data_IF_694945939118
#
_entry.id   IF_694945939118
#
_cell.length_a   1.000
_cell.length_b   1.000
_cell.length_c   1.000
_cell.angle_alpha   90.00
_cell.angle_beta   90.00
_cell.angle_gamma   90.00
#
_symmetry.space_group_name_H-M   'P 1'
#
loop_
_entity.id
_entity.type
_entity.pdbx_description
1 polymer ?
#
# COMPACT_ATOMS: atom_id res chain seq x y z
N UNK A 1 15.71 -2.01 -8.21
CA UNK A 1 14.58 -1.56 -9.46
C UNK A 1 13.59 -3.32 -9.16
N UNK A 2 12.97 -2.28 -8.65
CA UNK A 2 11.47 -4.18 -8.00
C UNK A 2 11.21 -3.96 -9.65
N UNK A 3 11.06 -4.74 -10.59
CA UNK A 3 10.47 -4.73 -11.77
C UNK A 3 8.43 -4.26 -11.91
N UNK A 4 8.35 -3.78 -11.49
CA UNK A 4 6.86 -3.26 -11.76
C UNK A 4 5.88 -4.27 -12.36
N UNK A 5 5.50 -5.42 -11.77
CA UNK A 5 4.48 -6.78 -12.00
C UNK A 5 3.81 -6.09 -12.82
N UNK A 6 3.92 -5.51 -14.20
CA UNK A 6 2.96 -5.35 -14.93
C UNK A 6 1.50 -6.37 -14.92
N UNK A 7 0.73 -5.27 -14.47
CA UNK A 7 -0.65 -6.22 -14.34
C UNK A 7 -1.45 -6.18 -15.19
N UNK A 8 -1.96 -6.52 -16.90
CA UNK A 8 -2.29 -6.08 -17.88
C UNK A 8 -4.36 -5.96 -17.44
N UNK A 9 -4.65 -4.98 -17.78
CA UNK A 9 -5.86 -4.60 -17.40
C UNK A 9 -7.22 -5.75 -17.98
N UNK A 10 -6.70 -6.57 -18.46
CA UNK A 10 -7.50 -7.80 -18.64
C UNK A 10 -6.82 -9.45 -18.34
N UNK A 11 -6.01 -8.95 -16.83
CA UNK A 11 -5.48 -10.37 -16.08
C UNK A 11 -6.72 -11.05 -16.01
N UNK A 12 -6.65 -12.73 -16.38
CA UNK A 12 -7.64 -13.29 -15.74
C UNK A 12 -6.80 -13.98 -14.05
N UNK A 13 -7.04 -13.89 -13.11
CA UNK A 13 -6.59 -14.34 -12.12
C UNK A 13 -6.11 -15.54 -11.76
N UNK A 14 -5.27 -16.36 -11.55
CA UNK A 14 -4.90 -17.75 -11.49
C UNK A 14 -5.99 -18.19 -10.18
N UNK A 15 -5.79 -19.74 -10.26
CA UNK A 15 -6.25 -20.67 -8.99
C UNK A 15 -5.15 -20.07 -8.15
N UNK A 16 -5.42 -20.09 -6.70
CA UNK A 16 -4.64 -19.69 -5.96
C UNK A 16 -4.54 -18.26 -5.00
N UNK A 17 -5.14 -17.37 -6.19
CA UNK A 17 -4.81 -16.37 -6.09
C UNK A 17 -5.22 -15.66 -4.82
N UNK A 18 -4.61 -14.99 -4.09
CA UNK A 18 -5.40 -14.33 -3.17
C UNK A 18 -5.99 -12.68 -3.72
N UNK A 19 -7.49 -12.73 -3.02
CA UNK A 19 -8.58 -11.60 -3.95
C UNK A 19 -9.09 -10.83 -2.00
N UNK A 20 -9.11 -9.51 -2.40
CA UNK A 20 -10.36 -8.94 -1.39
C UNK A 20 -11.36 -8.57 -2.46
N UNK A 21 -12.41 -8.66 -1.91
CA UNK A 21 -13.92 -8.12 -2.31
C UNK A 21 -14.01 -6.78 -1.99
N UNK A 22 -14.63 -6.06 -3.46
CA UNK A 22 -15.14 -4.61 -3.08
C UNK A 22 -15.84 -4.13 -3.12
N UNK A 23 -17.12 -5.60 -2.36
CA UNK A 23 -18.54 -5.57 -2.75
C UNK A 23 -18.38 -6.51 -1.16
N UNK A 24 -19.69 -6.16 -0.07
CA UNK A 24 -20.01 -7.11 0.53
C UNK A 24 -20.78 -8.37 -0.20
N UNK A 25 -20.19 -9.44 0.08
CA UNK A 25 -21.02 -10.65 -0.58
C UNK A 25 -22.29 -11.39 0.29
N UNK A 26 -23.30 -11.33 -0.76
CA UNK A 26 -24.43 -11.62 -0.11
C UNK A 26 -25.05 -12.88 -0.20
N UNK A 27 -25.23 -13.57 0.67
CA UNK A 27 -25.51 -15.04 0.30
C UNK A 27 -27.12 -15.46 -0.47
N UNK A 28 -28.20 -16.75 -0.43
CA UNK A 28 -28.60 -17.02 -1.41
C UNK A 28 -29.60 -16.33 -0.38
N UNK A 29 -29.67 -16.45 0.57
CA UNK A 29 -31.10 -15.15 1.75
C UNK A 29 -30.83 -13.74 1.91
N UNK A 30 -29.72 -13.83 0.99
CA UNK A 30 -30.26 -11.82 0.76
C UNK A 30 -29.16 -11.67 1.95
N UNK A 31 -28.87 -12.41 2.89
CA UNK A 31 -27.50 -12.15 4.21
C UNK A 31 -26.52 -11.84 4.25
N UNK A 32 -25.64 -10.62 4.36
CA UNK A 32 -24.47 -10.53 4.42
C UNK A 32 -23.93 -11.75 4.93
N UNK A 33 -22.88 -12.76 4.17
CA UNK A 33 -22.15 -13.52 4.27
C UNK A 33 -20.84 -13.36 4.83
N UNK A 34 -20.20 -12.29 4.07
CA UNK A 34 -19.33 -11.65 4.53
C UNK A 34 -18.64 -10.20 3.65
N UNK A 35 -18.18 -9.36 4.68
CA UNK A 35 -18.36 -7.89 4.36
C UNK A 35 -17.27 -7.25 3.37
N UNK A 36 -17.44 -6.29 2.82
CA UNK A 36 -16.73 -5.41 1.51
C UNK A 36 -15.22 -5.68 2.71
N UNK A 37 -14.29 -5.88 1.95
CA UNK A 37 -12.54 -5.87 2.25
C UNK A 37 -12.64 -7.53 2.88
N UNK A 38 -13.71 -8.40 2.69
CA UNK A 38 -13.13 -9.74 3.13
C UNK A 38 -11.80 -10.48 2.26
N UNK A 39 -11.41 -11.09 2.66
CA UNK A 39 -10.18 -11.86 1.92
C UNK A 39 -10.86 -12.84 1.83
N UNK A 40 -10.51 -13.62 0.09
CA UNK A 40 -10.79 -14.86 0.11
C UNK A 40 -9.34 -15.62 -1.35
N UNK A 41 -9.56 -16.89 -1.73
CA UNK A 41 -8.44 -17.54 -2.77
C UNK A 41 -9.50 -17.63 -3.52
N UNK A 42 -8.82 -17.62 -4.89
CA UNK A 42 -9.75 -18.01 -6.09
C UNK A 42 -9.29 -19.93 -6.13
N UNK A 43 -10.74 -20.38 -6.14
CA UNK A 43 -10.98 -21.66 -6.44
C UNK A 43 -10.99 -22.40 -7.92
N UNK A 44 -11.53 -21.38 -8.05
CA UNK A 44 -11.81 -21.66 -9.92
C UNK A 44 -11.61 -20.19 -10.75
N UNK A 45 -11.33 -19.73 -11.91
CA UNK A 45 -11.15 -19.30 -12.90
C UNK A 45 -12.14 -19.12 -13.80
N UNK A 46 -12.51 -17.86 -14.40
CA UNK A 46 -13.83 -17.94 -15.58
C UNK A 46 -12.42 -18.48 -16.82
N UNK A 47 -13.04 -19.08 -18.29
CA UNK A 47 -12.47 -18.60 -19.53
C UNK A 47 -12.05 -17.45 -19.97
N UNK A 48 -12.96 -16.40 -19.46
CA UNK A 48 -13.34 -14.89 -20.20
C UNK A 48 -13.54 -13.75 -18.76
N UNK A 49 -13.97 -12.96 -19.46
CA UNK A 49 -14.02 -11.67 -18.62
C UNK A 49 -15.34 -11.68 -17.71
N UNK A 50 -15.95 -11.58 -18.67
CA UNK A 50 -17.46 -11.83 -18.57
C UNK A 50 -17.90 -12.62 -17.76
N UNK A 51 -17.51 -14.06 -17.00
CA UNK A 51 -17.96 -14.78 -16.19
C UNK A 51 -16.91 -14.57 -14.55
N UNK A 52 -17.96 -15.01 -13.50
CA UNK A 52 -17.74 -14.73 -12.47
C UNK A 52 -16.43 -16.30 -11.99
N UNK A 53 -15.63 -15.67 -11.27
CA UNK A 53 -14.84 -16.41 -10.76
C UNK A 53 -15.48 -17.18 -9.41
N UNK A 54 -15.07 -18.61 -8.87
CA UNK A 54 -15.31 -18.73 -7.62
C UNK A 54 -14.00 -18.54 -6.25
N UNK A 55 -14.69 -17.89 -5.44
CA UNK A 55 -14.13 -17.11 -4.20
C UNK A 55 -14.25 -18.60 -3.02
N UNK A 56 -13.04 -18.69 -2.18
CA UNK A 56 -12.97 -19.43 -1.12
C UNK A 56 -12.93 -18.60 -0.17
N UNK A 57 -13.67 -18.81 1.06
CA UNK A 57 -12.86 -17.85 2.04
C UNK A 57 -12.46 -18.23 3.49
N UNK A 58 -12.17 -18.09 4.21
CA UNK A 58 -11.70 -18.36 5.63
C UNK A 58 -12.52 -19.45 6.28
N UNK A 59 -13.74 -19.03 6.16
CA UNK A 59 -15.12 -20.10 6.76
C UNK A 59 -15.27 -21.37 6.18
N UNK A 60 -14.89 -21.39 4.97
CA UNK A 60 -14.86 -22.37 4.03
C UNK A 60 -16.10 -22.22 2.90
N UNK A 61 -16.53 -21.06 3.09
CA UNK A 61 -18.07 -20.91 2.51
C UNK A 61 -16.84 -20.50 0.39
N UNK A 62 -18.15 -20.97 -0.34
CA UNK A 62 -17.28 -20.49 -1.93
C UNK A 62 -18.44 -19.62 -2.62
N UNK A 63 -17.98 -18.25 -2.87
CA UNK A 63 -19.34 -17.79 -3.48
C UNK A 63 -18.66 -17.15 -4.71
N UNK A 64 -19.69 -16.63 -5.71
CA UNK A 64 -19.25 -16.53 -6.99
C UNK A 64 -18.97 -15.22 -7.13
N UNK A 65 -18.35 -14.61 -7.94
CA UNK A 65 -17.83 -13.00 -7.53
C UNK A 65 -17.25 -12.75 -9.00
N UNK A 66 -17.82 -11.89 -9.42
CA UNK A 66 -17.55 -10.91 -10.72
C UNK A 66 -16.20 -10.42 -10.91
N UNK A 67 -15.47 -10.06 -12.08
CA UNK A 67 -13.98 -9.63 -12.14
C UNK A 67 -14.18 -7.78 -10.84
N UNK A 68 -14.68 -6.93 -11.42
CA UNK A 68 -15.38 -5.73 -10.84
C UNK A 68 -15.48 -6.17 -9.09
N UNK A 69 -16.09 -6.98 -8.68
CA UNK A 69 -16.43 -7.07 -7.45
C UNK A 69 -15.17 -7.67 -6.80
N UNK A 70 -13.88 -8.03 -7.26
CA UNK A 70 -12.46 -8.26 -6.29
C UNK A 70 -11.19 -7.38 -7.33
N UNK A 71 -10.20 -8.30 -6.47
CA UNK A 71 -8.76 -7.14 -6.40
C UNK A 71 -8.16 -8.24 -6.26
N UNK A 72 -7.12 -8.23 -6.40
CA UNK A 72 -5.74 -8.78 -6.14
C UNK A 72 -5.06 -8.25 -4.49
N UNK A 73 -5.23 -9.24 -3.63
CA UNK A 73 -4.64 -9.08 -2.18
C UNK A 73 -3.24 -7.87 -2.26
N UNK A 74 -1.99 -8.20 -2.97
CA UNK A 74 -1.36 -7.32 -3.31
C UNK A 74 -1.68 -6.08 -3.99
N UNK A 75 -2.42 -6.09 -5.17
CA UNK A 75 -2.99 -4.58 -5.19
C UNK A 75 -3.84 -3.34 -4.27
N UNK A 76 -4.63 -4.30 -3.06
CA UNK A 76 -5.14 -3.37 -2.20
C UNK A 76 -4.20 -3.31 -1.59
N UNK A 77 -3.53 -4.14 -0.95
CA UNK A 77 -2.26 -3.49 0.47
C UNK A 77 -1.10 -2.93 -0.67
N UNK A 78 -1.08 -2.39 -1.87
CA UNK A 78 -0.03 -1.79 -2.42
C UNK A 78 -0.94 -0.31 -2.56
N UNK A 79 -2.51 -0.29 -2.78
CA UNK A 79 -3.60 0.96 -3.15
C UNK A 79 -3.11 1.52 -0.94
N UNK A 80 -3.05 0.57 -0.09
CA UNK A 80 -3.65 1.08 1.07
C UNK A 80 -2.36 1.55 1.63
N UNK A 81 -0.97 0.46 1.25
CA UNK A 81 0.75 1.09 1.92
C UNK A 81 1.54 1.88 1.06
N UNK A 82 1.07 2.05 0.04
CA UNK A 82 1.72 2.09 -1.15
C UNK A 82 1.32 3.73 -1.77
N UNK A 83 0.57 4.79 -1.06
CA UNK A 83 0.80 5.85 -1.81
C UNK A 83 1.87 6.83 -0.94
N UNK A 84 2.89 5.73 -0.53
CA UNK A 84 4.06 6.67 -0.43
C UNK A 84 4.52 7.92 -0.67
N UNK A 85 4.78 7.56 -2.30
CA UNK A 85 4.95 8.74 -3.07
C UNK A 85 4.30 10.08 -3.36
N UNK A 86 2.93 9.94 -3.00
CA UNK A 86 2.21 11.28 -2.75
C UNK A 86 2.61 11.23 -1.54
N UNK A 87 2.34 10.83 0.07
CA UNK A 87 2.90 11.23 1.10
C UNK A 87 4.31 11.73 1.14
N UNK A 88 5.33 11.33 0.33
CA UNK A 88 6.06 12.23 0.24
C UNK A 88 6.18 13.42 -0.39
N UNK A 89 5.67 13.49 -1.65
CA UNK A 89 5.11 14.76 -2.66
C UNK A 89 4.56 15.49 -1.53
N UNK A 90 3.61 15.33 -0.67
CA UNK A 90 3.00 16.20 0.25
C UNK A 90 3.73 16.57 1.70
N UNK A 91 4.60 15.48 2.32
CA UNK A 91 4.94 15.71 3.29
C UNK A 91 6.60 16.26 3.01
N UNK A 92 6.36 17.94 3.69
CA UNK A 92 7.53 18.71 3.71
C UNK A 92 8.10 18.38 4.93
N UNK A 93 8.96 17.46 4.81
CA UNK A 93 10.11 16.97 6.15
C UNK A 93 10.60 17.87 6.71
N UNK A 94 10.59 19.12 6.61
CA UNK A 94 11.53 20.41 7.12
C UNK A 94 10.45 21.07 7.92
N UNK A 95 8.93 20.71 8.25
CA UNK A 95 8.39 21.03 9.17
C UNK A 95 7.57 19.84 10.61
N UNK A 96 8.49 18.55 9.89
CA UNK A 96 8.60 17.67 11.20
C UNK A 96 9.41 17.68 11.76
N UNK A 97 10.55 18.23 11.96
CA UNK A 97 11.98 19.22 12.77
C UNK A 97 11.37 19.19 14.20
N UNK A 98 11.95 18.25 14.87
CA UNK A 98 11.59 18.11 15.89
C UNK A 98 13.13 19.70 17.08
N UNK A 99 14.16 19.23 16.07
CA UNK A 99 14.93 19.90 16.48
C UNK A 99 16.30 19.84 15.73
N UNK A 100 16.81 21.42 15.68
CA UNK A 100 17.74 21.96 14.39
C UNK A 100 19.01 22.68 15.16
N UNK A 101 19.94 22.58 15.55
CA UNK A 101 21.42 23.55 15.69
C UNK A 101 22.05 23.81 14.57
N UNK A 102 22.75 24.51 14.67
CA UNK A 102 24.34 24.78 13.99
C UNK A 102 25.45 24.30 14.93
N UNK A 103 26.15 23.31 14.37
CA UNK A 103 27.51 22.65 15.05
C UNK A 103 28.41 23.87 14.85
N UNK A 104 29.69 23.07 14.82
CA UNK A 104 31.05 23.17 14.65
C UNK A 104 31.39 25.24 14.83
N UNK A 105 32.54 25.66 14.26
CA UNK A 105 33.39 26.39 14.33
C UNK A 105 32.32 27.70 13.99
N UNK A 106 31.08 27.43 13.40
CA UNK A 106 29.97 28.60 13.65
C UNK A 106 29.25 28.64 15.10
N UNK A 107 28.88 27.53 15.34
CA UNK A 107 28.13 27.32 16.96
C UNK A 107 29.22 27.78 18.26
N UNK A 108 30.24 28.30 18.16
CA UNK A 108 31.65 28.44 18.88
C UNK A 108 32.10 29.94 18.62
N UNK A 109 31.54 30.17 17.16
CA UNK A 109 32.11 32.08 17.11
C UNK A 109 33.34 31.70 16.96
N UNK A 110 34.02 30.55 16.46
CA UNK A 110 35.49 30.71 15.44
C UNK A 110 35.29 30.40 14.42
N UNK A 111 34.60 30.71 13.11
CA UNK A 111 34.63 30.69 11.95
C UNK A 111 35.31 31.55 11.20
N UNK A 112 35.86 31.20 10.35
CA UNK A 112 36.60 31.89 9.57
C UNK A 112 36.22 32.13 7.75
N UNK A 113 37.07 32.20 7.16
CA UNK A 113 36.62 32.46 5.61
C UNK A 113 36.18 31.35 5.02
N UNK A 114 36.85 29.43 5.27
CA UNK A 114 36.18 28.61 4.89
C UNK A 114 35.92 27.77 5.45
N UNK A 115 34.70 28.87 6.72
CA UNK A 115 34.27 27.62 7.35
C UNK A 115 32.61 27.26 7.42
N UNK A 116 32.34 26.34 6.83
CA UNK A 116 30.90 25.82 6.43
C UNK A 116 29.87 25.81 7.17
N UNK A 117 28.62 25.63 7.10
CA UNK A 117 27.74 25.48 8.10
C UNK A 117 26.89 24.45 8.25
N UNK A 118 27.38 23.87 9.12
CA UNK A 118 26.76 22.59 9.74
C UNK A 118 25.79 22.31 10.22
N UNK A 119 24.22 22.09 9.95
CA UNK A 119 23.01 21.77 10.55
C UNK A 119 22.91 20.34 11.03
N UNK A 120 22.75 19.97 12.22
CA UNK A 120 22.17 18.64 12.93
C UNK A 120 21.03 18.49 13.46
N UNK A 121 20.28 17.75 13.34
CA UNK A 121 18.94 17.64 14.02
C UNK A 121 18.38 16.74 13.96
N UNK A 122 17.08 16.36 14.73
CA UNK A 122 16.40 15.11 14.57
C UNK A 122 14.72 15.41 14.14
N UNK A 123 14.14 14.70 12.76
CA UNK A 123 12.93 14.31 12.84
C UNK A 123 11.91 13.60 12.96
N UNK A 124 10.96 13.33 12.87
CA UNK A 124 9.90 12.65 13.00
C UNK A 124 8.77 12.49 11.60
N UNK A 125 9.38 11.68 10.71
CA UNK A 125 8.38 11.86 9.55
C UNK A 125 7.81 10.87 9.93
N UNK A 126 6.24 10.63 9.28
CA UNK A 126 5.18 10.12 9.02
C UNK A 126 5.35 8.54 9.26
N UNK A 127 4.64 7.65 10.06
CA UNK A 127 5.06 6.60 10.08
C UNK A 127 4.76 5.66 8.55
N UNK A 128 4.01 5.92 7.70
CA UNK A 128 3.93 5.73 6.49
C UNK A 128 5.07 5.79 5.42
N UNK A 129 5.81 6.74 5.67
CA UNK A 129 7.02 7.12 4.92
C UNK A 129 8.25 6.28 5.87
N UNK A 130 8.36 6.33 7.38
CA UNK A 130 9.13 5.21 8.39
C UNK A 130 9.25 4.54 8.08
N UNK A 131 8.01 3.54 8.43
CA UNK A 131 8.32 2.13 7.65
C UNK A 131 7.58 1.24 6.52
N UNK A 132 7.76 2.10 5.26
CA UNK A 132 7.79 2.22 4.26
C UNK A 132 9.47 1.57 3.65
N UNK A 133 9.80 1.76 2.41
CA UNK A 133 10.97 1.44 1.71
C UNK A 133 11.48 2.58 1.10
N UNK A 134 10.71 4.10 1.45
CA UNK A 134 11.19 5.35 0.85
C UNK A 134 12.86 5.68 1.52
N UNK A 135 13.37 5.75 0.46
CA UNK A 135 14.82 6.25 0.48
C UNK A 135 15.98 5.17 0.25
N UNK A 136 15.60 4.05 0.37
CA UNK A 136 16.37 2.86 0.13
C UNK A 136 16.49 2.03 -0.98
#
# INVERSE_FOLDING_TARGET
MTDRVHHPPNLIYSLGTQVVTLVPVLGQSGKVLHPRGSVGVIVRSPADLDHSYRVRFADGIEESLHRDQLTMLARFKESEIGDTGITALRCNLYERVIYRCVIGSQAYGLAGEGSDIDRRGVYLPPADLHWSLYGV
#
